data_IF_136252633279
#
_entry.id   IF_136252633279
#
_cell.length_a   1.000
_cell.length_b   1.000
_cell.length_c   1.000
_cell.angle_alpha   90.00
_cell.angle_beta   90.00
_cell.angle_gamma   90.00
#
_symmetry.space_group_name_H-M   'P 1'
#
loop_
_entity.id
_entity.type
_entity.pdbx_description
1 polymer ?
#
# COMPACT_ATOMS: atom_id res chain seq x y z
N UNK A 1 -21.76 16.14 -61.16
CA UNK A 1 -20.99 14.69 -60.61
C UNK A 1 -20.56 15.13 -59.39
N UNK A 2 -21.16 14.64 -57.99
CA UNK A 2 -20.50 14.80 -56.24
C UNK A 2 -19.51 13.63 -56.17
N UNK A 3 -18.53 13.63 -56.22
CA UNK A 3 -17.37 12.79 -55.52
C UNK A 3 -18.29 12.79 -54.00
N UNK A 4 -17.98 12.04 -53.52
CA UNK A 4 -18.13 11.59 -51.94
C UNK A 4 -17.32 11.20 -51.58
N UNK A 5 -16.21 11.46 -50.63
CA UNK A 5 -14.65 10.75 -49.89
C UNK A 5 -15.57 9.89 -48.57
N UNK A 6 -15.20 8.92 -48.46
CA UNK A 6 -15.56 8.45 -47.58
C UNK A 6 -14.41 7.99 -46.58
N UNK A 7 -14.18 8.76 -45.92
CA UNK A 7 -12.79 8.70 -44.58
C UNK A 7 -13.14 7.81 -43.73
N UNK A 8 -12.44 6.94 -44.05
CA UNK A 8 -12.07 5.49 -42.84
C UNK A 8 -11.42 6.28 -41.64
N UNK A 9 -12.44 6.10 -40.39
CA UNK A 9 -11.55 6.14 -39.21
C UNK A 9 -11.47 5.33 -38.66
N UNK A 10 -9.80 4.82 -39.01
CA UNK A 10 -8.93 3.38 -37.73
C UNK A 10 -9.59 3.59 -36.54
N UNK A 11 -9.79 2.82 -36.17
CA UNK A 11 -10.42 2.94 -34.23
C UNK A 11 -8.62 2.10 -34.04
N UNK A 12 -8.10 2.50 -33.19
CA UNK A 12 -6.76 2.24 -32.56
C UNK A 12 -7.59 1.49 -31.13
N UNK A 13 -7.56 0.43 -30.97
CA UNK A 13 -8.15 -0.38 -29.93
C UNK A 13 -6.55 -0.57 -29.32
N UNK A 14 -6.66 0.09 -28.24
CA UNK A 14 -5.72 0.36 -26.84
C UNK A 14 -6.06 -1.02 -26.28
N UNK A 15 -5.45 -2.32 -26.50
CA UNK A 15 -4.88 -3.48 -25.49
C UNK A 15 -4.69 -3.19 -24.28
N UNK A 16 -5.38 -2.86 -23.52
CA UNK A 16 -5.00 -2.96 -22.11
C UNK A 16 -4.70 -4.25 -21.59
N UNK A 17 -3.12 -3.97 -21.05
CA UNK A 17 -2.50 -5.10 -20.55
C UNK A 17 -2.73 -5.34 -19.41
N UNK A 18 -3.03 -6.53 -18.86
CA UNK A 18 -3.63 -6.87 -17.73
C UNK A 18 -2.03 -6.16 -16.76
N UNK A 19 -2.02 -5.43 -15.46
CA UNK A 19 -1.25 -5.55 -14.59
C UNK A 19 -1.55 -6.49 -13.85
N UNK A 20 -0.24 -7.74 -14.14
CA UNK A 20 0.06 -8.88 -13.91
C UNK A 20 0.45 -8.59 -12.02
N UNK A 21 -0.47 -8.87 -11.25
CA UNK A 21 -0.31 -8.60 -9.99
C UNK A 21 0.92 -9.69 -9.42
N UNK A 22 1.44 -9.08 -8.34
CA UNK A 22 2.92 -9.64 -7.70
C UNK A 22 2.16 -11.24 -7.19
N UNK A 23 2.88 -12.10 -7.28
CA UNK A 23 2.46 -13.47 -6.49
C UNK A 23 2.76 -13.23 -5.00
N UNK A 24 2.29 -14.09 -3.95
CA UNK A 24 3.40 -14.03 -2.85
C UNK A 24 4.49 -13.77 -2.60
N UNK A 25 4.97 -14.80 -3.37
CA UNK A 25 6.46 -15.13 -3.42
C UNK A 25 7.66 -13.84 -3.90
N UNK A 26 6.85 -13.44 -4.74
CA UNK A 26 7.50 -11.74 -5.62
C UNK A 26 7.51 -10.85 -4.12
N UNK A 27 6.13 -10.86 -3.03
CA UNK A 27 6.07 -9.85 -2.44
C UNK A 27 7.24 -10.08 -1.41
N UNK A 28 6.83 -11.48 -1.07
CA UNK A 28 7.78 -11.52 -0.24
C UNK A 28 9.62 -11.86 -0.40
N UNK A 29 9.70 -11.94 -1.97
CA UNK A 29 11.34 -11.47 -1.96
C UNK A 29 11.43 -10.03 -1.99
N UNK A 30 10.56 -9.18 -2.64
CA UNK A 30 10.67 -7.74 -2.54
C UNK A 30 10.74 -7.14 -1.02
N UNK A 31 9.94 -7.40 -0.27
CA UNK A 31 10.13 -6.88 1.03
C UNK A 31 11.52 -7.40 1.94
N UNK A 32 11.70 -8.34 1.74
CA UNK A 32 12.45 -9.27 1.92
C UNK A 32 14.13 -8.17 1.77
N UNK A 33 14.03 -8.10 0.60
CA UNK A 33 15.08 -6.95 -0.48
C UNK A 33 15.03 -5.46 0.12
N UNK A 34 13.59 -4.59 0.58
CA UNK A 34 13.95 -3.60 0.84
C UNK A 34 14.05 -3.45 2.24
N UNK A 35 13.26 -4.30 3.07
CA UNK A 35 13.74 -3.92 4.63
C UNK A 35 14.64 -5.06 5.41
N UNK A 36 15.48 -5.79 4.31
CA UNK A 36 16.32 -6.86 5.00
C UNK A 36 15.66 -8.17 5.48
N UNK A 37 13.97 -7.94 5.95
CA UNK A 37 13.52 -9.15 6.26
C UNK A 37 12.17 -9.14 5.96
N UNK A 38 11.45 -10.08 6.25
CA UNK A 38 10.13 -9.96 6.08
C UNK A 38 9.33 -10.46 6.80
N UNK A 39 8.81 -9.70 7.97
CA UNK A 39 8.06 -9.44 9.39
C UNK A 39 6.97 -9.41 9.03
N UNK A 40 5.52 -9.65 9.57
CA UNK A 40 4.05 -9.40 9.78
C UNK A 40 4.04 -8.11 9.56
N UNK A 41 4.81 -7.13 9.65
CA UNK A 41 4.63 -5.58 9.35
C UNK A 41 4.58 -5.29 8.41
N UNK A 42 5.47 -6.30 7.43
CA UNK A 42 5.30 -5.82 5.72
C UNK A 42 4.20 -5.99 5.11
N UNK A 43 3.42 -7.22 4.78
CA UNK A 43 2.75 -7.83 4.25
C UNK A 43 1.23 -7.25 4.82
N UNK A 44 1.52 -6.05 6.10
CA UNK A 44 0.50 -5.37 6.32
C UNK A 44 0.25 -4.06 5.65
N UNK A 45 1.65 -3.76 5.49
CA UNK A 45 2.14 -2.49 4.33
C UNK A 45 1.65 -2.45 3.20
N UNK A 46 1.52 -3.92 2.78
CA UNK A 46 1.46 -3.96 1.79
C UNK A 46 0.11 -4.16 0.85
N UNK A 47 -0.68 -5.05 2.11
CA UNK A 47 -2.38 -4.56 2.36
C UNK A 47 -3.03 -3.65 2.50
N UNK A 48 -2.71 -2.23 3.03
CA UNK A 48 -2.98 -0.93 3.26
C UNK A 48 -2.59 -0.38 1.76
N UNK A 49 -1.45 -0.43 0.99
CA UNK A 49 -1.29 -0.07 -0.30
C UNK A 49 -1.67 -0.52 -1.15
N UNK A 50 -2.04 -1.65 -1.19
CA UNK A 50 -3.24 -2.41 -2.18
C UNK A 50 -4.85 -1.71 -1.87
N UNK A 51 -5.37 -2.06 -0.94
CA UNK A 51 -6.46 -1.79 -0.62
C UNK A 51 -6.51 0.32 -0.83
N UNK A 52 -5.44 1.15 -0.55
CA UNK A 52 -5.63 2.09 -1.18
C UNK A 52 -5.73 2.18 -2.50
N UNK A 53 -5.05 1.68 -3.30
CA UNK A 53 -4.88 2.09 -4.65
C UNK A 53 -6.71 1.57 -5.29
N UNK A 54 -6.58 0.26 -4.65
CA UNK A 54 -7.96 -0.02 -5.28
C UNK A 54 -9.22 1.38 -4.81
N UNK A 55 -9.62 1.32 -3.73
CA UNK A 55 -10.65 2.16 -3.04
C UNK A 55 -9.86 3.50 -3.93
N UNK A 56 -9.38 4.00 -4.56
CA UNK A 56 -8.85 5.60 -5.03
C UNK A 56 -8.84 5.23 -6.71
N UNK A 57 -9.11 3.78 -7.09
CA UNK A 57 -9.40 3.48 -8.41
C UNK A 57 -7.89 4.43 -9.01
N UNK A 58 -6.31 4.14 -8.91
CA UNK A 58 -5.56 4.60 -9.29
C UNK A 58 -4.39 3.74 -9.41
N UNK A 59 -3.17 4.23 -10.06
CA UNK A 59 -2.47 3.46 -10.25
C UNK A 59 -1.20 3.42 -8.95
N UNK A 60 -0.42 2.39 -9.23
CA UNK A 60 0.75 2.70 -8.53
C UNK A 60 1.35 3.50 -9.09
N UNK A 61 2.59 4.11 -8.34
CA UNK A 61 3.00 5.74 -8.12
C UNK A 61 2.42 7.00 -8.07
N UNK A 62 0.96 6.74 -8.43
CA UNK A 62 0.20 8.02 -8.26
C UNK A 62 -0.67 8.68 -7.61
N UNK A 63 0.15 7.94 -5.62
CA UNK A 63 -0.34 8.44 -4.53
C UNK A 63 0.64 8.76 -3.99
N UNK A 64 0.92 9.68 -2.89
CA UNK A 64 1.00 10.46 -1.97
C UNK A 64 0.81 9.61 -0.55
N UNK A 65 1.92 9.23 0.16
CA UNK A 65 1.63 8.84 1.42
C UNK A 65 2.49 9.35 2.39
N UNK A 66 2.11 9.61 3.64
CA UNK A 66 2.51 10.14 5.12
C UNK A 66 2.13 9.15 5.83
N UNK A 67 3.45 8.67 6.51
CA UNK A 67 3.81 7.81 7.73
C UNK A 67 3.34 8.32 9.07
N UNK A 68 2.57 8.05 10.10
CA UNK A 68 2.83 8.63 11.41
C UNK A 68 3.10 7.23 12.16
N UNK A 69 4.70 7.26 12.98
CA UNK A 69 4.92 6.22 13.66
C UNK A 69 4.30 6.43 15.11
N UNK A 70 4.54 5.32 16.37
CA UNK A 70 4.04 5.56 17.33
C UNK A 70 5.56 5.13 18.03
N UNK A 71 5.46 5.26 19.40
CA UNK A 71 6.93 5.29 20.04
C UNK A 71 7.12 3.70 20.77
N UNK A 72 5.83 2.95 20.26
CA UNK A 72 5.82 1.94 20.55
C UNK A 72 5.43 0.43 19.05
N UNK A 73 5.80 1.36 17.98
CA UNK A 73 6.31 0.40 16.86
C UNK A 73 7.66 0.27 16.66
N UNK A 74 8.01 -0.92 16.77
CA UNK A 74 9.63 -1.48 16.67
C UNK A 74 10.05 -0.91 15.37
N UNK A 75 9.64 -0.65 14.26
CA UNK A 75 10.26 0.17 12.99
C UNK A 75 9.36 1.24 12.28
N UNK A 76 9.54 1.33 11.06
CA UNK A 76 8.46 2.24 10.43
C UNK A 76 8.48 0.99 9.23
N UNK A 77 8.33 -0.39 9.29
CA UNK A 77 8.16 -1.14 8.81
C UNK A 77 7.00 -1.49 7.13
N UNK A 78 6.14 -1.19 8.33
CA UNK A 78 4.51 -0.61 7.65
C UNK A 78 5.04 0.38 6.44
N UNK A 79 5.64 1.32 6.69
CA UNK A 79 5.94 1.83 5.48
C UNK A 79 6.60 1.46 4.21
N UNK A 80 7.62 0.84 4.48
CA UNK A 80 8.22 0.12 3.79
C UNK A 80 7.12 -1.27 2.51
N UNK A 81 6.36 -1.71 3.30
CA UNK A 81 5.28 -2.77 2.90
C UNK A 81 4.47 -1.39 1.88
N UNK A 82 3.63 -0.26 2.34
CA UNK A 82 3.39 0.28 1.64
C UNK A 82 3.96 1.04 0.14
N UNK A 83 5.21 1.45 0.49
CA UNK A 83 6.33 1.68 -0.49
C UNK A 83 6.37 0.99 -1.53
N UNK A 84 5.96 -0.71 -1.34
CA UNK A 84 6.44 -1.91 -2.28
C UNK A 84 5.05 -1.44 -3.30
N UNK A 85 3.85 -1.72 -2.32
CA UNK A 85 2.91 -1.62 -2.84
C UNK A 85 2.23 -0.26 -3.90
N UNK A 86 2.62 0.44 -3.55
CA UNK A 86 2.58 2.12 -4.15
C UNK A 86 3.15 2.44 -5.06
N UNK A 87 4.75 1.74 -4.91
CA UNK A 87 5.70 2.54 -5.22
C UNK A 87 5.90 4.09 -5.40
N UNK A 88 5.37 4.15 -3.77
CA UNK A 88 5.80 5.24 -3.06
C UNK A 88 7.36 5.77 -2.96
N UNK A 89 8.14 7.08 -2.83
CA UNK A 89 9.37 6.80 -2.46
C UNK A 89 9.92 8.10 -1.82
N UNK A 90 10.97 7.72 -1.34
CA UNK A 90 11.16 9.29 -0.79
C UNK A 90 11.62 10.02 -1.54
N UNK A 91 12.54 9.62 -2.30
CA UNK A 91 13.11 10.07 -3.53
C UNK A 91 12.23 10.85 -4.64
N UNK A 92 11.17 10.19 -4.85
CA UNK A 92 10.05 11.08 -5.00
C UNK A 92 9.25 11.67 -4.69
N UNK A 93 9.59 12.03 -3.63
CA UNK A 93 8.77 13.03 -2.20
C UNK A 93 7.08 12.12 -2.20
N UNK A 94 6.98 10.86 -2.76
CA UNK A 94 5.34 10.63 -2.64
C UNK A 94 5.65 10.06 -0.97
N UNK A 95 6.72 9.20 -0.11
CA UNK A 95 6.50 8.71 0.70
C UNK A 95 7.34 9.69 1.71
N UNK A 96 6.50 9.98 2.75
CA UNK A 96 7.00 10.79 3.84
C UNK A 96 6.89 10.12 5.34
N UNK A 97 7.62 9.98 6.09
CA UNK A 97 7.66 9.83 7.69
C UNK A 97 8.03 10.99 8.15
N UNK A 98 6.78 11.26 8.61
CA UNK A 98 6.02 12.27 9.65
C UNK A 98 6.87 12.56 11.11
N UNK A 99 7.64 13.95 11.63
CA UNK A 99 8.33 13.97 12.43
C UNK A 99 7.24 13.61 13.92
N UNK A 100 5.73 13.93 13.56
CA UNK A 100 4.77 13.78 14.59
C UNK A 100 4.26 12.32 14.56
N UNK A 101 4.50 11.89 15.97
CA UNK A 101 3.84 10.68 16.20
C UNK A 101 2.43 11.01 16.07
N UNK A 102 1.44 9.34 15.87
CA UNK A 102 0.70 8.46 15.55
C UNK A 102 -0.10 8.70 17.11
N UNK A 103 -1.07 9.19 16.83
CA UNK A 103 -1.94 9.54 18.66
C UNK A 103 -2.06 8.54 19.18
N UNK A 104 -2.17 8.57 20.68
CA UNK A 104 -2.98 7.28 21.52
C UNK A 104 -3.52 6.67 21.19
N UNK A 105 -3.26 5.22 21.18
CA UNK A 105 -4.19 4.28 20.86
C UNK A 105 -3.61 3.43 19.53
N UNK A 106 -2.98 4.28 18.84
CA UNK A 106 -2.57 3.78 17.28
C UNK A 106 -0.83 3.40 17.36
N UNK A 107 -0.95 2.54 16.96
CA UNK A 107 0.22 1.52 16.63
C UNK A 107 1.27 2.34 15.41
N UNK A 108 0.67 2.96 14.70
CA UNK A 108 0.86 4.22 13.33
C UNK A 108 -0.23 4.31 13.01
N UNK A 109 -0.22 5.57 12.11
CA UNK A 109 -1.42 6.13 10.94
C UNK A 109 -0.37 6.68 9.52
N UNK A 110 -1.68 5.94 8.72
CA UNK A 110 -0.79 6.50 7.31
C UNK A 110 -2.21 7.34 6.76
N UNK A 111 -1.78 7.94 6.26
CA UNK A 111 -2.24 8.80 5.15
C UNK A 111 -2.09 8.62 4.07
N UNK A 112 -3.22 8.06 2.51
CA UNK A 112 -2.95 8.56 1.30
C UNK A 112 -3.52 8.71 0.46
N UNK A 113 -2.97 9.87 -0.58
CA UNK A 113 -4.07 10.79 -1.47
C UNK A 113 -3.84 10.37 -2.75
N UNK A 114 -4.27 10.46 -3.88
CA UNK A 114 -3.60 10.99 -5.15
C UNK A 114 -2.90 11.95 -5.34
N UNK A 115 -1.43 11.66 -5.98
CA UNK A 115 -0.62 12.57 -6.24
C UNK A 115 -1.02 14.27 -6.44
N UNK A 116 -1.98 13.81 -7.24
CA UNK A 116 -3.02 15.47 -8.02
C UNK A 116 -3.73 16.13 -6.98
N UNK A 117 -3.97 15.02 -6.01
CA UNK A 117 -4.75 16.20 -5.22
C UNK A 117 -6.22 15.44 -4.76
N UNK A 118 -6.80 16.02 -3.83
CA UNK A 118 -8.55 15.48 -3.40
C UNK A 118 -8.42 14.47 -2.38
N UNK A 119 -9.47 13.97 -2.25
CA UNK A 119 -10.30 12.80 -1.09
C UNK A 119 -9.01 11.48 -1.40
N UNK A 120 -8.99 11.18 0.04
CA UNK A 120 -7.77 10.21 0.23
C UNK A 120 -8.51 9.48 1.27
N UNK A 121 -7.73 8.52 2.01
CA UNK A 121 -7.76 7.46 3.54
C UNK A 121 -7.20 7.57 4.06
N UNK A 122 -7.80 7.66 5.45
CA UNK A 122 -6.53 7.95 6.82
C UNK A 122 -6.59 6.36 7.15
N UNK A 123 -5.82 5.54 7.24
CA UNK A 123 -5.53 3.98 8.50
C UNK A 123 -5.00 4.14 8.97
N UNK A 124 -5.70 3.83 10.17
CA UNK A 124 -5.61 3.30 11.70
C UNK A 124 -4.76 2.02 11.95
N UNK A 125 -3.90 1.74 11.98
CA UNK A 125 -3.35 0.22 12.65
C UNK A 125 -3.37 0.41 14.69
N UNK A 126 -4.65 0.11 14.60
CA UNK A 126 -4.89 -0.02 16.20
C UNK A 126 -3.31 -0.59 17.28
N UNK A 127 -3.21 0.23 18.59
CA UNK A 127 -2.06 -0.70 19.13
C UNK A 127 -2.35 -2.34 19.22
N UNK A 128 -3.52 -2.64 19.61
CA UNK A 128 -3.84 -4.49 19.60
C UNK A 128 -3.96 -4.96 18.47
N UNK A 129 -3.25 -4.70 17.40
CA UNK A 129 -2.73 -5.25 16.16
C UNK A 129 -1.21 -5.47 16.59
N UNK A 130 -0.16 -5.00 17.33
CA UNK A 130 0.96 -5.23 18.00
C UNK A 130 1.31 -6.91 18.20
N UNK A 131 0.41 -6.87 18.99
CA UNK A 131 0.58 -8.52 19.73
C UNK A 131 0.07 -9.55 18.95
N UNK A 132 -0.75 -9.55 18.24
CA UNK A 132 -1.47 -10.16 16.58
C UNK A 132 -0.25 -10.50 15.61
N UNK A 133 0.02 -9.65 15.02
CA UNK A 133 1.51 -9.60 14.50
C UNK A 133 3.16 -9.71 14.92
N UNK A 134 3.21 -9.74 16.21
CA UNK A 134 4.42 -10.28 17.29
C UNK A 134 4.26 -11.80 17.10
N UNK A 135 3.05 -12.42 17.17
CA UNK A 135 2.49 -13.51 17.44
C UNK A 135 3.02 -14.20 16.48
N UNK A 136 2.13 -13.83 15.06
CA UNK A 136 2.89 -14.19 13.48
C UNK A 136 3.96 -14.04 13.21
N UNK A 137 4.86 -12.66 13.44
CA UNK A 137 6.61 -12.92 13.40
C UNK A 137 7.28 -14.88 14.05
N UNK A 138 6.66 -14.84 15.70
CA UNK A 138 7.33 -16.02 16.23
C UNK A 138 6.95 -17.71 15.60
N UNK A 139 5.89 -17.60 15.01
CA UNK A 139 4.93 -18.75 14.71
C UNK A 139 5.05 -19.21 13.32
N UNK A 140 5.01 -18.03 12.43
CA UNK A 140 5.59 -18.47 11.29
C UNK A 140 6.23 -18.09 10.27
N UNK A 141 6.58 -19.20 9.10
CA UNK A 141 7.52 -18.53 7.90
C UNK A 141 6.96 -17.46 7.49
N UNK A 142 7.88 -16.73 6.28
CA UNK A 142 7.22 -15.41 5.66
C UNK A 142 6.27 -16.05 4.79
N UNK A 143 5.99 -17.11 4.32
CA UNK A 143 5.18 -17.10 3.85
C UNK A 143 3.67 -17.52 4.38
N UNK A 144 3.86 -18.54 5.55
CA UNK A 144 2.39 -18.09 6.44
C UNK A 144 2.33 -16.71 7.02
N UNK A 145 3.58 -15.75 7.16
CA UNK A 145 2.71 -14.40 7.61
C UNK A 145 2.01 -13.32 6.49
N UNK A 146 2.68 -13.62 5.60
CA UNK A 146 1.94 -13.06 4.01
C UNK A 146 0.07 -13.47 3.95
N UNK A 147 0.00 -14.97 4.09
CA UNK A 147 -0.85 -15.60 4.04
C UNK A 147 -2.61 -14.91 4.76
N UNK A 148 -1.59 -15.34 6.58
CA UNK A 148 -2.37 -14.59 7.55
C UNK A 148 -3.09 -13.63 7.83
N UNK A 149 -2.06 -12.39 7.41
CA UNK A 149 -1.84 -10.99 7.29
C UNK A 149 -3.18 -10.71 6.39
N UNK A 150 -2.64 -11.05 4.97
CA UNK A 150 -3.79 -10.64 3.68
C UNK A 150 -5.32 -11.52 4.15
N UNK A 151 -5.23 -12.63 4.66
CA UNK A 151 -6.13 -13.20 5.17
C UNK A 151 -7.39 -12.25 6.27
N UNK A 152 -6.35 -12.15 7.67
CA UNK A 152 -6.91 -11.17 8.89
C UNK A 152 -7.55 -10.00 8.08
N UNK A 153 -8.63 -10.26 8.97
CA UNK A 153 -9.45 -8.48 9.11
C UNK A 153 -9.25 -7.56 10.42
N UNK A 154 -10.04 -6.75 10.25
CA UNK A 154 -9.43 -5.59 11.48
C UNK A 154 -8.10 -5.83 12.08
N UNK A 155 -7.23 -5.88 11.41
CA UNK A 155 -5.98 -5.23 11.41
C UNK A 155 -5.70 -3.51 11.24
N UNK A 156 -6.64 -3.10 11.05
CA UNK A 156 -6.94 -1.94 10.31
C UNK A 156 -8.18 -1.32 10.09
N UNK A 157 -8.01 0.04 10.38
CA UNK A 157 -9.25 0.82 10.01
C UNK A 157 -9.01 1.94 9.16
N UNK A 158 -10.28 2.04 8.36
CA UNK A 158 -10.12 3.09 7.36
C UNK A 158 -11.10 4.20 7.21
N UNK A 159 -10.55 5.48 6.82
CA UNK A 159 -12.08 6.77 7.41
C UNK A 159 -11.23 7.52 5.68
N UNK A 160 -12.10 7.56 5.22
CA UNK A 160 -12.41 8.69 4.34
C UNK A 160 -12.19 9.96 4.52
N UNK A 161 -10.95 10.93 3.79
CA UNK A 161 -10.65 12.32 4.45
C UNK A 161 -10.65 12.63 3.17
N UNK A 162 -10.93 14.22 3.12
CA UNK A 162 -11.26 15.41 1.97
C UNK A 162 -9.94 16.92 2.36
#
# INVERSE_FOLDING_TARGET
MRRIFFAAVAGVTFLACPAIAETPDEWIALGARVHGAFGAFIPLGIKIGLNATERLKTQPRELNVIYYDSDKSPCACFADGIAIATYASVGQRTLTIASEKAPDGALAVVIIRPRKGGPGFKYTIPMAALATLGSMNKNLDPRGRYEAVMAADGLFQVEAIH
#
